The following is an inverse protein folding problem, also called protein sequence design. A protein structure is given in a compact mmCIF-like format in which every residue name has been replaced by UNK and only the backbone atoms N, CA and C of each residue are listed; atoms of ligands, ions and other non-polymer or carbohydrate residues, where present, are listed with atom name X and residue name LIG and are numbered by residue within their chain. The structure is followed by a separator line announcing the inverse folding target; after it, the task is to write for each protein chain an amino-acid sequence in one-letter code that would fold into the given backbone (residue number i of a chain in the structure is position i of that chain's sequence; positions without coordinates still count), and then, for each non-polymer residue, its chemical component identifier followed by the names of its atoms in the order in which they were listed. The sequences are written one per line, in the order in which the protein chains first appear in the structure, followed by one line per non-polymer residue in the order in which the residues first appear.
data_IF_660209758974
#
_entry.id   IF_660209758974
#
_cell.length_a   1.000
_cell.length_b   1.000
_cell.length_c   1.000
_cell.angle_alpha   90.00
_cell.angle_beta   90.00
_cell.angle_gamma   90.00
#
_symmetry.space_group_name_H-M   'P 1'
#
loop_
_entity.id
_entity.type
_entity.pdbx_description
1 polymer ?
#
# COMPACT_ATOMS: atom_id res chain seq x y z
N UNK A 1 0.10 9.21 3.91
CA UNK A 1 0.86 9.73 4.97
C UNK A 1 1.29 11.54 4.78
N UNK A 2 1.11 12.51 4.93
CA UNK A 2 1.57 13.64 4.98
C UNK A 2 2.60 14.09 6.13
N UNK A 3 3.67 14.61 5.42
CA UNK A 3 5.21 14.96 5.85
C UNK A 3 4.45 16.86 5.67
N UNK A 4 4.67 17.38 7.14
CA UNK A 4 4.72 18.71 7.39
C UNK A 4 6.48 19.27 7.68
N UNK A 5 6.79 20.07 6.36
CA UNK A 5 8.04 20.70 6.46
C UNK A 5 8.14 21.54 6.43
N UNK A 6 8.96 22.13 7.49
CA UNK A 6 8.73 24.17 7.49
C UNK A 6 9.95 24.76 6.84
N UNK A 7 10.24 24.74 5.88
CA UNK A 7 11.51 25.09 5.05
C UNK A 7 12.36 26.04 4.54
N UNK A 8 11.37 27.32 4.11
CA UNK A 8 12.20 28.10 3.54
C UNK A 8 12.00 29.85 3.63
N UNK A 9 12.30 30.92 3.85
CA UNK A 9 12.46 32.14 4.04
C UNK A 9 13.29 32.98 3.01
N UNK A 10 12.70 33.28 1.80
CA UNK A 10 13.39 34.34 0.87
C UNK A 10 13.41 36.16 1.63
N UNK A 11 14.42 36.32 1.33
CA UNK A 11 14.44 37.87 2.43
C UNK A 11 15.13 38.91 1.65
N UNK A 12 14.91 40.31 1.16
CA UNK A 12 15.60 41.40 0.68
C UNK A 12 15.31 41.06 -1.24
N UNK A 13 13.95 40.42 -1.09
CA UNK A 13 13.48 40.65 -2.58
C UNK A 13 13.39 42.25 -3.46
N UNK A 14 13.42 42.50 -4.73
CA UNK A 14 13.84 43.87 -5.22
C UNK A 14 11.95 44.83 -5.03
N UNK A 15 11.85 45.31 -4.87
CA UNK A 15 10.72 45.96 -5.07
C UNK A 15 10.40 46.64 -6.32
N UNK A 16 9.26 46.73 -6.99
CA UNK A 16 8.89 46.83 -8.33
C UNK A 16 9.28 45.74 -8.98
N UNK A 17 7.96 45.39 -9.52
CA UNK A 17 7.80 43.84 -10.90
C UNK A 17 6.78 43.34 -9.90
N UNK A 18 5.91 42.41 -10.36
CA UNK A 18 5.10 41.27 -10.00
C UNK A 18 5.65 40.50 -10.07
N UNK A 19 5.49 39.90 -8.73
CA UNK A 19 6.59 38.65 -7.93
C UNK A 19 5.38 37.30 -7.41
N UNK A 20 5.48 36.37 -8.51
CA UNK A 20 4.48 35.19 -8.47
C UNK A 20 5.58 33.81 -7.55
N UNK A 21 4.91 33.58 -6.26
CA UNK A 21 5.38 32.85 -5.40
C UNK A 21 4.76 31.61 -5.53
N UNK A 22 5.36 30.59 -5.45
CA UNK A 22 4.68 29.28 -5.11
C UNK A 22 5.66 28.11 -5.08
N UNK A 23 5.06 26.95 -5.90
CA UNK A 23 6.08 25.43 -5.90
C UNK A 23 5.86 24.89 -7.52
N UNK A 24 6.91 24.47 -7.55
CA UNK A 24 7.48 23.67 -8.88
C UNK A 24 7.92 22.81 -8.90
N UNK A 25 7.54 21.37 -9.39
CA UNK A 25 8.43 19.81 -9.56
C UNK A 25 8.86 19.71 -10.99
N UNK A 26 10.05 18.88 -11.05
CA UNK A 26 10.80 18.48 -12.24
C UNK A 26 10.08 16.79 -12.16
N UNK A 27 8.97 16.21 -11.76
CA UNK A 27 8.75 15.02 -11.18
C UNK A 27 8.13 14.59 -12.84
N UNK A 28 8.55 13.53 -13.15
CA UNK A 28 7.63 13.05 -14.80
C UNK A 28 6.16 12.94 -14.11
N UNK A 29 5.10 12.86 -14.73
CA UNK A 29 3.63 13.06 -14.74
C UNK A 29 3.14 11.44 -14.99
N UNK A 30 2.55 11.07 -14.05
CA UNK A 30 1.94 10.00 -14.66
C UNK A 30 0.18 9.83 -14.48
N UNK A 31 -0.45 10.62 -13.61
CA UNK A 31 -1.72 10.21 -13.67
C UNK A 31 -2.05 11.59 -12.64
N UNK A 32 -3.83 11.73 -13.11
CA UNK A 32 -4.48 12.93 -11.77
C UNK A 32 -5.03 12.23 -10.42
N UNK A 33 -4.97 12.34 -9.20
CA UNK A 33 -5.92 11.29 -8.60
C UNK A 33 -6.38 12.40 -7.46
N UNK A 34 -7.79 12.67 -7.46
CA UNK A 34 -9.10 13.77 -6.78
C UNK A 34 -8.19 14.73 -7.50
N UNK A 35 -8.14 15.57 -8.25
CA UNK A 35 -6.95 17.15 -8.98
C UNK A 35 -6.16 17.68 -8.63
N UNK A 36 -4.97 16.61 -8.17
CA UNK A 36 -3.70 16.32 -7.86
C UNK A 36 -3.01 15.82 -8.79
N UNK A 37 -1.87 16.40 -9.33
CA UNK A 37 -1.05 16.12 -9.90
C UNK A 37 -0.37 14.90 -9.17
N UNK A 38 0.17 13.34 -10.02
CA UNK A 38 1.09 12.76 -9.89
C UNK A 38 1.59 12.33 -10.68
N UNK A 39 2.77 12.53 -9.70
CA UNK A 39 4.47 12.20 -10.53
C UNK A 39 5.18 11.16 -9.86
N UNK A 40 6.09 10.31 -10.26
CA UNK A 40 6.29 9.38 -10.28
C UNK A 40 7.84 9.37 -9.52
N UNK A 41 7.91 8.90 -8.34
CA UNK A 41 9.20 8.40 -7.72
C UNK A 41 10.36 7.41 -7.99
N UNK A 42 11.39 7.33 -7.53
CA UNK A 42 12.35 6.37 -7.98
C UNK A 42 11.75 4.70 -7.57
N UNK A 43 10.88 4.98 -6.74
CA UNK A 43 10.52 3.28 -6.10
C UNK A 43 9.34 3.20 -7.34
N UNK A 44 9.41 2.12 -7.82
CA UNK A 44 8.44 1.51 -8.69
C UNK A 44 6.58 1.46 -7.57
N UNK A 45 5.82 1.81 -8.38
CA UNK A 45 4.62 1.94 -7.94
C UNK A 45 3.97 3.11 -7.53
N UNK A 46 4.83 3.68 -6.75
CA UNK A 46 4.90 4.75 -5.35
C UNK A 46 5.04 6.05 -6.21
N UNK A 47 3.63 7.15 -6.11
CA UNK A 47 3.95 8.51 -7.31
C UNK A 47 3.94 9.27 -5.44
N UNK A 48 3.87 10.87 -5.84
CA UNK A 48 3.73 11.84 -5.17
C UNK A 48 3.17 12.70 -5.85
N UNK A 49 2.53 13.63 -5.31
CA UNK A 49 1.82 14.83 -5.31
C UNK A 49 2.30 16.15 -4.26
N UNK A 50 2.41 17.06 -5.21
CA UNK A 50 3.33 18.31 -4.13
C UNK A 50 1.97 19.34 -3.61
N UNK A 51 2.40 20.01 -2.39
CA UNK A 51 1.60 21.25 -2.39
C UNK A 51 2.01 22.00 -1.18
N UNK A 52 1.67 23.23 -1.38
CA UNK A 52 2.68 24.33 -0.79
C UNK A 52 1.37 25.23 0.11
N UNK A 53 1.54 26.15 1.31
CA UNK A 53 0.76 26.55 2.06
C UNK A 53 1.76 28.14 2.35
N UNK A 54 1.72 29.12 1.75
CA UNK A 54 2.42 30.11 1.55
C UNK A 54 2.17 31.40 2.91
N UNK A 55 2.87 32.46 3.26
CA UNK A 55 2.85 33.59 3.44
C UNK A 55 3.77 34.79 3.00
N UNK A 56 3.13 35.69 2.43
CA UNK A 56 4.24 36.94 2.41
C UNK A 56 4.85 38.29 3.52
N UNK A 57 5.34 39.13 3.63
CA UNK A 57 5.65 39.93 4.62
C UNK A 57 6.40 41.12 3.59
N UNK A 58 5.27 42.50 3.80
CA UNK A 58 5.69 43.35 3.33
C UNK A 58 5.53 44.53 4.19
N UNK A 59 5.58 45.29 4.11
CA UNK A 59 5.54 46.81 5.12
C UNK A 59 4.06 47.04 5.74
N UNK A 60 3.06 45.92 5.60
CA UNK A 60 1.84 46.61 6.02
C UNK A 60 1.58 45.11 7.40
N UNK A 61 2.57 44.32 6.79
CA UNK A 61 2.88 42.99 7.97
C UNK A 61 2.70 41.73 7.02
N UNK A 62 2.05 40.44 7.29
CA UNK A 62 1.99 39.15 7.39
C UNK A 62 0.83 38.54 6.71
N UNK A 63 0.92 38.67 5.06
CA UNK A 63 -0.59 38.15 4.34
C UNK A 63 -0.40 36.50 4.31
N UNK A 64 -1.41 35.74 4.72
CA UNK A 64 -1.65 34.31 4.33
C UNK A 64 -2.04 34.37 2.68
N UNK A 65 -1.37 33.41 2.02
CA UNK A 65 -1.17 32.80 0.61
C UNK A 65 -2.75 31.93 0.49
N UNK A 66 -2.87 31.86 -0.83
CA UNK A 66 -4.61 31.92 -1.03
C UNK A 66 -4.77 30.59 -0.69
N UNK A 67 -6.56 30.87 -0.24
CA UNK A 67 -7.54 29.22 -0.23
C UNK A 67 -7.30 28.45 -1.11
N UNK A 68 -7.64 27.60 -1.10
CA UNK A 68 -7.80 26.45 -0.21
C UNK A 68 -6.05 26.11 0.42
N UNK A 69 -6.27 25.93 1.27
CA UNK A 69 -4.55 25.30 1.86
C UNK A 69 -4.26 24.28 2.53
N UNK A 70 -3.75 23.51 2.19
CA UNK A 70 -2.65 23.49 1.14
C UNK A 70 -3.16 23.38 0.12
N UNK A 71 -2.81 24.03 -1.18
CA UNK A 71 -2.84 24.30 -2.66
C UNK A 71 -2.39 23.26 -3.36
N UNK A 72 -2.54 22.35 -4.25
CA UNK A 72 -1.72 21.41 -4.76
C UNK A 72 -1.84 21.68 -6.27
N UNK A 73 -0.35 21.16 -6.50
CA UNK A 73 -0.20 21.31 -8.21
C UNK A 73 -1.56 20.37 -8.76
N UNK A 74 -2.07 20.77 -9.62
CA UNK A 74 -3.10 20.31 -10.57
C UNK A 74 -4.57 20.91 -10.26
N UNK A 75 -5.13 20.92 -9.22
CA UNK A 75 -5.88 21.81 -8.43
C UNK A 75 -6.44 22.88 -9.36
N UNK A 76 -8.04 23.61 -9.62
CA UNK A 76 -7.61 24.37 -10.13
C UNK A 76 -7.40 25.73 -9.34
N UNK A 77 -6.44 26.50 -9.85
CA UNK A 77 -6.04 27.94 -9.66
C UNK A 77 -7.54 28.49 -9.66
N UNK A 78 -8.26 29.25 -8.72
CA UNK A 78 -9.37 29.76 -8.96
C UNK A 78 -9.14 31.72 -9.24
N UNK A 79 -7.44 31.68 -9.85
CA UNK A 79 -7.23 33.50 -10.28
C UNK A 79 -6.43 33.32 -11.32
N UNK A 80 -6.16 32.26 -12.15
CA UNK A 80 -5.35 32.38 -13.56
C UNK A 80 -6.18 30.96 -14.15
N UNK A 81 -7.28 31.72 -14.53
CA UNK A 81 -8.07 30.87 -16.16
C UNK A 81 -7.06 30.93 -17.54
N UNK A 82 -5.97 31.52 -17.60
CA UNK A 82 -6.17 32.29 -18.78
C UNK A 82 -4.40 32.46 -18.58
N UNK A 83 -3.63 31.92 -18.28
CA UNK A 83 -2.08 32.12 -18.91
C UNK A 83 -1.11 31.21 -18.59
N UNK A 84 -0.03 30.64 -19.02
CA UNK A 84 0.05 29.34 -19.95
C UNK A 84 1.56 29.19 -18.60
N UNK A 85 1.09 28.71 -17.47
CA UNK A 85 1.97 28.13 -16.88
C UNK A 85 1.83 26.47 -16.34
N UNK A 86 3.08 26.01 -16.86
CA UNK A 86 3.34 24.88 -16.55
C UNK A 86 2.18 23.56 -16.13
N UNK A 87 1.96 22.34 -16.25
CA UNK A 87 1.54 21.32 -15.62
C UNK A 87 1.82 20.76 -14.56
N UNK A 88 3.14 21.32 -13.63
CA UNK A 88 4.32 21.16 -13.00
C UNK A 88 4.32 22.28 -11.84
N UNK A 89 3.25 22.99 -12.00
CA UNK A 89 3.95 24.39 -11.20
C UNK A 89 1.83 24.54 -9.76
N UNK A 90 2.50 25.28 -8.83
CA UNK A 90 1.23 25.96 -8.47
C UNK A 90 1.64 26.75 -7.93
N UNK A 91 0.91 27.97 -8.21
CA UNK A 91 1.20 29.79 -7.64
C UNK A 91 0.05 29.62 -6.40
N UNK A 92 1.06 30.07 -5.21
CA UNK A 92 0.33 30.47 -3.65
C UNK A 92 -0.10 31.94 -3.36
N UNK A 93 0.74 33.03 -4.09
CA UNK A 93 1.15 34.00 -3.84
C UNK A 93 1.58 34.68 -5.22
N UNK A 94 0.86 36.19 -5.26
CA UNK A 94 1.76 37.56 -6.12
C UNK A 94 1.54 38.66 -5.45
N UNK A 95 2.69 39.25 -5.45
CA UNK A 95 3.23 40.36 -4.97
C UNK A 95 4.07 41.81 -5.52
N UNK A 96 3.41 42.71 -5.59
CA UNK A 96 4.84 43.42 -6.23
C UNK A 96 5.27 44.20 -5.12
N UNK A 97 4.97 44.02 -3.56
CA UNK A 97 5.43 44.70 -2.47
C UNK A 97 6.14 43.67 -1.41
N UNK A 98 6.35 42.62 -1.79
CA UNK A 98 6.73 41.79 -0.76
C UNK A 98 8.46 41.97 -0.28
N UNK A 99 8.79 41.94 0.74
CA UNK A 99 9.97 41.76 1.33
C UNK A 99 10.75 40.18 1.79
N UNK A 100 9.51 39.78 2.17
CA UNK A 100 9.73 38.01 2.41
C UNK A 100 8.43 37.46 1.86
N UNK A 101 8.85 36.02 1.60
CA UNK A 101 8.07 34.82 1.56
C UNK A 101 8.68 33.64 1.85
N UNK A 102 7.47 33.16 2.88
CA UNK A 102 7.72 32.04 3.69
C UNK A 102 6.64 30.71 3.79
N UNK A 103 6.99 29.61 3.44
CA UNK A 103 6.09 28.67 2.87
C UNK A 103 6.46 27.20 3.65
N UNK A 104 5.46 26.55 3.61
CA UNK A 104 5.43 25.16 4.08
C UNK A 104 4.89 24.22 2.87
N UNK A 105 5.64 23.29 2.42
CA UNK A 105 5.43 22.37 1.09
C UNK A 105 4.95 21.28 1.43
N UNK A 106 4.02 20.72 0.65
CA UNK A 106 3.53 19.49 1.84
C UNK A 106 3.64 17.78 0.11
N UNK A 107 4.07 17.31 0.91
CA UNK A 107 4.18 16.05 0.11
C UNK A 107 3.07 14.82 0.51
N UNK A 108 2.25 14.26 -0.45
CA UNK A 108 1.60 13.27 -0.34
C UNK A 108 1.91 11.88 -1.72
N UNK A 109 2.10 10.70 -1.11
CA UNK A 109 2.31 9.59 -1.50
C UNK A 109 1.05 8.57 -1.90
N UNK A 110 1.03 8.11 -3.03
CA UNK A 110 -0.01 7.40 -3.71
C UNK A 110 1.00 6.17 -4.22
N UNK A 111 0.14 5.14 -4.04
CA UNK A 111 -0.21 3.81 -4.60
C UNK A 111 -0.34 3.86 -5.93
N UNK A 112 0.26 3.90 -6.68
CA UNK A 112 -0.26 3.86 -8.78
C UNK A 112 0.36 2.79 -9.22
N UNK A 113 0.73 1.78 -8.85
CA UNK A 113 0.21 0.66 -9.72
C UNK A 113 0.80 -0.85 -8.86
N UNK A 114 0.61 -2.08 -9.08
CA UNK A 114 0.98 -3.29 -8.29
C UNK A 114 2.20 -3.99 -9.42
N UNK A 115 3.18 -4.61 -9.04
CA UNK A 115 3.39 -4.74 -7.61
C UNK A 115 4.53 -3.08 -7.24
N UNK A 116 4.32 -2.91 -5.98
CA UNK A 116 4.83 -1.71 -5.33
C UNK A 116 6.05 -2.50 -4.98
N UNK A 117 7.71 -1.37 -5.27
CA UNK A 117 8.60 -1.65 -4.62
C UNK A 117 8.95 -1.25 -3.66
N UNK A 118 10.66 -1.56 -3.14
CA UNK A 118 11.01 -0.99 -1.88
C UNK A 118 12.46 -0.15 -2.28
N UNK A 119 13.02 0.68 -1.36
CA UNK A 119 13.94 1.19 -1.41
C UNK A 119 14.14 2.26 -0.72
N UNK A 120 15.32 3.36 -0.79
CA UNK A 120 15.71 4.27 -0.71
C UNK A 120 14.78 5.36 -1.54
N UNK A 121 13.69 6.22 -1.38
CA UNK A 121 12.75 7.22 -1.53
C UNK A 121 14.29 8.36 -1.88
N UNK A 122 14.11 8.84 -2.99
CA UNK A 122 14.88 9.56 -3.57
C UNK A 122 14.09 10.72 -4.52
N UNK A 123 13.86 12.10 -3.70
CA UNK A 123 13.63 13.64 -4.49
C UNK A 123 14.57 14.25 -4.49
N UNK A 124 15.80 13.87 -4.64
CA UNK A 124 16.62 15.30 -5.20
C UNK A 124 16.24 15.75 -6.18
N UNK A 125 16.52 16.99 -6.24
CA UNK A 125 16.11 17.95 -7.40
C UNK A 125 14.77 17.74 -7.94
N UNK A 126 14.14 17.53 -7.48
CA UNK A 126 12.57 16.70 -7.96
C UNK A 126 11.60 18.38 -7.31
N UNK A 127 11.60 19.12 -6.28
CA UNK A 127 11.09 19.99 -5.61
C UNK A 127 11.39 20.80 -5.78
N UNK A 128 10.95 21.94 -6.23
CA UNK A 128 11.41 23.48 -5.97
C UNK A 128 10.67 24.71 -5.86
N UNK A 129 11.36 25.52 -4.37
CA UNK A 129 10.61 26.61 -4.49
C UNK A 129 10.81 27.22 -5.96
N UNK A 130 9.73 28.10 -6.41
CA UNK A 130 9.35 28.99 -7.54
C UNK A 130 8.78 30.60 -6.79
N UNK A 131 9.85 31.38 -7.75
CA UNK A 131 9.60 32.83 -7.81
C UNK A 131 9.82 33.14 -8.79
N UNK A 132 8.85 33.69 -9.51
CA UNK A 132 8.77 34.62 -10.53
C UNK A 132 8.73 36.09 -10.94
N UNK A 133 10.00 36.64 -11.37
CA UNK A 133 9.91 38.18 -11.69
C UNK A 133 9.83 38.25 -12.86
N UNK A 134 8.80 39.44 -13.16
CA UNK A 134 8.23 39.85 -14.43
C UNK A 134 8.95 41.32 -14.67
N UNK A 135 10.05 41.77 -14.44
CA UNK A 135 11.11 42.97 -15.03
C UNK A 135 10.48 43.26 -16.54
N UNK A 136 10.30 44.63 -16.53
CA UNK A 136 9.91 45.56 -18.33
C UNK A 136 11.37 44.52 -19.18
N UNK A 137 11.85 44.29 -18.60
CA UNK A 137 12.97 43.59 -19.93
C UNK A 137 13.01 41.87 -19.47
N UNK A 138 12.35 41.26 -19.57
CA UNK A 138 12.27 40.02 -19.45
C UNK A 138 11.48 38.78 -18.19
N UNK A 139 11.61 37.59 -18.06
CA UNK A 139 11.27 36.78 -17.18
C UNK A 139 12.18 36.25 -16.66
N UNK A 140 12.54 36.71 -15.45
CA UNK A 140 13.51 35.55 -14.66
C UNK A 140 12.86 34.81 -13.93
N UNK A 141 13.37 33.59 -13.80
CA UNK A 141 13.11 32.51 -12.57
C UNK A 141 13.92 32.58 -11.86
N UNK A 142 13.48 32.61 -10.21
CA UNK A 142 14.15 32.17 -9.38
C UNK A 142 14.02 30.74 -8.85
N UNK A 143 14.88 29.10 -8.80
CA UNK A 143 14.16 28.00 -8.38
C UNK A 143 15.27 27.77 -7.31
N UNK A 144 14.70 27.74 -5.82
CA UNK A 144 15.39 26.90 -5.06
C UNK A 144 14.83 25.73 -4.84
N UNK A 145 16.38 24.68 -4.76
CA UNK A 145 15.51 23.07 -4.44
C UNK A 145 15.30 23.20 -2.85
N UNK A 146 14.16 22.19 -3.05
CA UNK A 146 13.89 21.39 -1.45
C UNK A 146 14.38 20.71 -0.99
N UNK A 147 14.76 21.16 -0.14
CA UNK A 147 15.72 19.85 0.75
C UNK A 147 14.62 18.18 0.98
N UNK A 148 14.73 17.11 0.42
CA UNK A 148 13.63 16.24 1.15
C UNK A 148 14.58 15.39 1.48
N UNK A 149 14.44 14.77 2.86
CA UNK A 149 15.04 14.12 3.48
C UNK A 149 14.21 12.61 2.86
N UNK A 150 15.73 12.09 2.18
CA UNK A 150 15.25 9.98 1.84
C UNK A 150 14.70 9.39 2.85
N UNK A 151 13.18 9.11 2.68
CA UNK A 151 12.62 8.22 3.20
C UNK A 151 12.84 6.89 2.69
N UNK A 152 12.74 5.48 3.88
CA UNK A 152 12.56 4.11 3.36
C UNK A 152 11.48 4.04 2.82
N UNK A 153 11.13 3.31 1.94
CA UNK A 153 10.16 2.48 1.41
C UNK A 153 9.80 1.44 1.41
N UNK A 154 9.24 0.59 2.60
CA UNK A 154 9.45 -0.33 2.43
C UNK A 154 8.75 -1.64 2.04
N UNK A 155 8.65 -2.27 0.87
CA UNK A 155 7.44 -3.31 0.30
C UNK A 155 7.74 -4.52 1.56
N UNK A 156 6.77 -5.08 2.47
CA UNK A 156 6.58 -6.05 2.50
C UNK A 156 5.82 -7.03 1.90
N UNK A 157 6.57 -7.54 0.54
CA UNK A 157 6.08 -8.82 0.08
C UNK A 157 6.85 -10.42 0.13
N UNK A 158 6.19 -11.08 0.35
CA UNK A 158 6.88 -12.64 0.35
C UNK A 158 5.87 -13.25 -0.65
N UNK A 159 7.09 -14.16 -1.31
CA UNK A 159 6.57 -15.18 -2.30
C UNK A 159 6.11 -16.51 -1.64
N UNK A 160 5.43 -17.23 -1.87
CA UNK A 160 5.02 -18.68 -1.27
C UNK A 160 4.24 -19.68 -2.30
N UNK A 161 4.95 -20.96 -2.01
CA UNK A 161 4.69 -22.34 -2.56
C UNK A 161 4.39 -23.07 -1.51
N UNK A 162 3.11 -24.04 -2.15
CA UNK A 162 3.13 -25.27 -1.33
C UNK A 162 3.59 -26.47 -1.83
N UNK A 163 3.59 -27.14 -0.97
CA UNK A 163 4.71 -28.48 -1.55
C UNK A 163 4.03 -29.59 -0.85
N UNK A 164 3.80 -30.85 -1.03
CA UNK A 164 3.52 -30.64 -2.31
C UNK A 164 2.10 -30.58 -2.22
N UNK A 165 1.80 -30.12 -3.72
CA UNK A 165 0.53 -29.63 -4.29
C UNK A 165 0.01 -30.24 -5.54
N UNK A 166 -1.37 -31.24 -5.54
CA UNK A 166 -2.14 -31.49 -4.74
C UNK A 166 -1.18 -32.44 -3.11
N UNK A 167 -1.91 -31.84 -2.18
CA UNK A 167 -1.66 -32.88 -1.24
C UNK A 167 -2.99 -34.61 -1.48
N UNK A 168 -2.16 -35.56 -1.33
CA UNK A 168 -2.57 -37.10 -1.67
C UNK A 168 -2.63 -37.31 -0.25
N UNK A 169 -3.66 -37.77 0.35
CA UNK A 169 -3.81 -38.60 1.78
C UNK A 169 -3.97 -39.46 1.57
N UNK A 170 -3.39 -40.79 1.83
CA UNK A 170 -3.70 -42.35 1.89
C UNK A 170 -4.97 -42.74 1.63
N UNK A 171 -5.49 -43.42 1.38
CA UNK A 171 -6.51 -44.71 0.94
C UNK A 171 -6.95 -45.01 2.69
N UNK A 172 -7.76 -44.89 3.28
CA UNK A 172 -8.58 -45.03 4.78
C UNK A 172 -9.53 -45.79 4.45
N UNK A 173 -9.41 -46.72 5.74
CA UNK A 173 -10.47 -47.96 5.39
C UNK A 173 -11.64 -47.13 6.66
N UNK A 174 -13.00 -48.04 6.58
CA UNK A 174 -13.98 -46.90 7.55
C UNK A 174 -14.15 -47.13 9.01
N UNK A 175 -13.25 -48.52 8.92
CA UNK A 175 -12.97 -49.07 10.66
C UNK A 175 -11.80 -48.12 11.47
N UNK A 176 -11.12 -47.22 10.55
CA UNK A 176 -10.41 -46.31 11.22
C UNK A 176 -10.92 -44.69 11.55
N UNK A 177 -12.04 -44.47 11.44
CA UNK A 177 -12.56 -43.46 12.18
C UNK A 177 -14.60 -44.07 12.24
N UNK A 178 -13.99 -44.54 13.73
CA UNK A 178 -14.81 -45.00 14.23
C UNK A 178 -16.19 -44.73 14.65
N UNK A 179 -16.16 -43.41 15.36
CA UNK A 179 -17.05 -42.63 16.14
C UNK A 179 -17.21 -40.78 15.48
N UNK A 180 -17.84 -40.28 15.53
CA UNK A 180 -17.78 -39.18 15.25
C UNK A 180 -16.84 -38.27 15.52
N UNK A 181 -16.41 -37.20 14.87
CA UNK A 181 -14.96 -36.43 14.77
C UNK A 181 -14.01 -37.70 15.12
N UNK A 182 -13.90 -38.67 14.84
CA UNK A 182 -13.07 -39.27 14.64
C UNK A 182 -11.88 -38.93 13.54
N UNK A 183 -10.37 -38.74 13.61
CA UNK A 183 -9.69 -38.62 12.56
C UNK A 183 -8.63 -39.76 11.33
N UNK A 184 -8.17 -39.46 10.46
CA UNK A 184 -7.28 -40.83 9.69
C UNK A 184 -7.00 -40.04 8.67
N UNK A 185 -5.95 -40.82 8.33
CA UNK A 185 -4.56 -40.42 7.31
C UNK A 185 -4.06 -39.18 7.02
N UNK A 186 -3.59 -38.87 8.93
CA UNK A 186 -2.77 -37.33 8.52
C UNK A 186 -2.02 -37.27 7.46
N UNK A 187 -1.38 -36.52 6.67
CA UNK A 187 -0.43 -36.04 5.59
C UNK A 187 -0.09 -34.77 6.16
N UNK A 188 1.21 -34.59 6.32
CA UNK A 188 2.00 -33.18 6.21
C UNK A 188 2.35 -32.39 4.71
N UNK A 189 1.96 -31.11 4.67
CA UNK A 189 2.28 -30.82 3.16
C UNK A 189 3.22 -28.74 4.18
N UNK A 190 3.58 -28.43 3.33
CA UNK A 190 4.25 -27.40 3.42
C UNK A 190 4.21 -25.93 2.71
N UNK A 191 3.54 -25.04 3.51
CA UNK A 191 3.79 -23.89 2.97
C UNK A 191 5.31 -23.15 3.16
N UNK A 192 6.14 -23.01 2.00
CA UNK A 192 7.13 -22.44 1.83
C UNK A 192 7.24 -20.68 1.45
N UNK A 193 8.00 -20.05 2.29
CA UNK A 193 7.63 -18.26 2.03
C UNK A 193 9.05 -17.71 2.23
N UNK A 194 9.33 -16.62 1.26
CA UNK A 194 10.48 -16.29 1.08
C UNK A 194 9.84 -14.88 1.51
N UNK A 195 10.79 -14.10 2.53
CA UNK A 195 10.21 -12.60 2.57
C UNK A 195 11.68 -11.91 2.29
N UNK A 196 11.27 -10.58 2.26
CA UNK A 196 12.58 -10.03 1.76
C UNK A 196 12.87 -8.93 3.24
N UNK A 197 12.00 -8.66 3.77
CA UNK A 197 12.21 -8.15 4.78
C UNK A 197 11.76 -8.80 6.30
N UNK A 198 11.99 -8.23 7.56
CA UNK A 198 11.45 -8.84 8.50
C UNK A 198 10.13 -8.10 8.47
N UNK A 199 9.05 -9.16 8.21
CA UNK A 199 7.59 -9.45 8.07
C UNK A 199 6.89 -10.03 9.09
N UNK A 200 5.86 -9.50 10.00
CA UNK A 200 5.13 -10.21 11.21
C UNK A 200 3.44 -10.76 9.80
N UNK A 201 3.98 -12.44 9.76
CA UNK A 201 3.31 -12.77 9.02
C UNK A 201 2.26 -13.34 9.61
N UNK A 202 0.38 -13.18 9.14
CA UNK A 202 -0.55 -14.12 9.65
C UNK A 202 -1.15 -14.59 8.35
N UNK A 203 -1.92 -15.23 8.69
CA UNK A 203 -2.51 -16.47 7.71
C UNK A 203 -4.00 -16.56 7.79
N UNK A 204 -4.84 -16.71 6.74
CA UNK A 204 -6.32 -16.96 7.19
C UNK A 204 -6.50 -17.78 5.99
N UNK A 205 -7.29 -19.31 6.19
CA UNK A 205 -7.60 -20.22 5.09
C UNK A 205 -8.74 -20.12 4.74
N UNK A 206 -9.23 -20.55 3.48
CA UNK A 206 -10.63 -20.18 2.87
C UNK A 206 -11.64 -21.47 2.66
N UNK A 207 -12.30 -21.55 2.58
CA UNK A 207 -12.91 -22.90 2.07
C UNK A 207 -13.61 -22.29 0.98
N UNK A 208 -12.77 -22.95 -0.32
CA UNK A 208 -13.03 -22.62 -1.86
C UNK A 208 -14.61 -22.54 -2.17
N UNK A 209 -15.40 -23.94 -1.76
CA UNK A 209 -16.61 -24.08 -2.15
C UNK A 209 -17.78 -23.86 -1.14
N UNK A 210 -17.05 -22.85 -0.15
CA UNK A 210 -18.07 -21.91 0.68
C UNK A 210 -17.00 -21.07 1.53
N UNK A 211 -17.09 -19.84 0.86
CA UNK A 211 -16.13 -18.77 1.39
C UNK A 211 -16.52 -17.86 2.68
N UNK A 212 -18.17 -18.14 2.47
CA UNK A 212 -18.25 -17.70 3.84
C UNK A 212 -18.21 -18.50 5.09
N UNK A 213 -17.70 -19.69 5.30
CA UNK A 213 -17.52 -20.96 6.28
C UNK A 213 -16.80 -20.37 7.29
N UNK A 214 -17.15 -20.70 8.32
CA UNK A 214 -16.33 -20.43 9.68
C UNK A 214 -15.78 -21.63 10.70
N UNK A 215 -16.21 -22.68 10.30
CA UNK A 215 -15.85 -24.11 10.99
C UNK A 215 -14.75 -24.09 10.26
N UNK A 216 -14.11 -25.51 10.85
CA UNK A 216 -13.18 -26.61 10.52
C UNK A 216 -13.03 -27.36 9.53
N UNK A 217 -14.17 -27.84 8.83
CA UNK A 217 -14.18 -28.91 7.99
C UNK A 217 -14.41 -28.81 6.72
N UNK A 218 -13.51 -28.47 5.64
CA UNK A 218 -13.38 -28.59 3.95
C UNK A 218 -15.04 -29.02 3.25
N UNK A 219 -15.57 -28.26 2.55
CA UNK A 219 -16.86 -28.38 1.79
C UNK A 219 -16.10 -29.70 0.74
N UNK A 220 -16.48 -30.51 0.63
CA UNK A 220 -16.21 -31.38 -0.60
C UNK A 220 -16.10 -30.54 -1.91
N UNK A 221 -15.59 -30.98 -3.08
CA UNK A 221 -15.52 -30.18 -4.20
C UNK A 221 -16.87 -31.52 -4.70
N UNK A 222 -16.94 -30.90 -5.78
CA UNK A 222 -18.66 -31.61 -6.54
C UNK A 222 -18.52 -32.58 -6.88
N UNK A 223 -17.01 -33.08 -7.59
CA UNK A 223 -16.31 -34.29 -7.92
C UNK A 223 -16.50 -35.31 -6.89
N UNK A 224 -16.62 -35.59 -5.67
CA UNK A 224 -16.79 -36.38 -4.18
C UNK A 224 -17.88 -36.77 -4.77
N UNK A 225 -16.86 -38.18 -4.27
CA UNK A 225 -18.70 -39.17 -4.00
C UNK A 225 -18.62 -39.81 -2.56
N UNK A 226 -17.83 -39.77 -1.98
CA UNK A 226 -17.87 -40.33 -0.51
C UNK A 226 -19.07 -39.33 0.64
N UNK A 227 -19.82 -40.08 1.39
CA UNK A 227 -20.81 -39.65 2.49
C UNK A 227 -19.88 -39.44 3.88
N UNK A 228 -20.79 -38.60 4.31
CA UNK A 228 -20.02 -38.66 5.69
C UNK A 228 -18.86 -38.41 6.21
N UNK A 229 -17.69 -37.66 5.55
CA UNK A 229 -16.37 -37.45 5.43
C UNK A 229 -16.10 -35.84 5.18
N UNK A 230 -14.96 -35.37 5.92
CA UNK A 230 -14.66 -33.90 5.50
C UNK A 230 -13.30 -34.22 5.68
N UNK A 231 -12.58 -32.84 5.34
CA UNK A 231 -11.21 -32.81 5.57
C UNK A 231 -10.96 -31.75 6.69
N UNK A 232 -9.73 -32.10 7.84
CA UNK A 232 -9.99 -30.67 8.24
C UNK A 232 -7.98 -30.42 8.58
N UNK A 233 -7.73 -29.40 8.11
CA UNK A 233 -6.81 -28.74 8.36
C UNK A 233 -6.21 -28.68 10.32
N UNK A 234 -4.57 -28.65 10.26
CA UNK A 234 -4.23 -28.21 11.66
C UNK A 234 -2.37 -27.72 11.18
N UNK A 235 -2.28 -26.84 12.52
CA UNK A 235 -0.73 -26.19 12.27
C UNK A 235 -0.03 -26.81 13.24
N UNK A 236 0.80 -26.68 14.18
CA UNK A 236 1.07 -27.31 14.91
C UNK A 236 0.24 -27.62 15.81
N UNK A 237 -0.11 -28.89 15.82
CA UNK A 237 -1.27 -29.42 16.26
C UNK A 237 -2.99 -28.57 17.02
N UNK A 238 -2.89 -27.48 15.93
CA UNK A 238 -4.26 -26.29 16.28
C UNK A 238 -5.01 -26.69 15.22
N UNK A 239 -6.22 -26.97 15.25
CA UNK A 239 -7.32 -26.95 14.34
C UNK A 239 -7.15 -25.51 13.32
N UNK A 240 -6.87 -25.36 12.18
CA UNK A 240 -7.06 -24.65 11.67
C UNK A 240 -9.32 -24.23 11.13
N UNK A 241 -9.50 -23.21 11.66
CA UNK A 241 -10.74 -22.54 11.10
C UNK A 241 -10.61 -21.12 9.98
N UNK A 242 -11.53 -21.43 8.98
CA UNK A 242 -12.28 -20.87 7.94
C UNK A 242 -12.31 -19.50 8.00
N UNK A 243 -12.10 -19.08 7.20
CA UNK A 243 -12.43 -17.28 7.44
C UNK A 243 -12.82 -16.88 5.85
N UNK A 244 -13.35 -15.73 5.68
CA UNK A 244 -13.59 -14.70 4.39
C UNK A 244 -11.87 -14.58 3.46
N UNK A 245 -11.43 -15.04 2.56
CA UNK A 245 -10.50 -14.12 1.85
C UNK A 245 -10.13 -12.41 1.59
N UNK A 246 -9.36 -12.21 2.88
CA UNK A 246 -9.24 -10.99 3.14
C UNK A 246 -7.83 -10.60 3.57
N UNK A 247 -6.90 -9.52 3.03
CA UNK A 247 -5.67 -9.39 3.38
C UNK A 247 -5.53 -8.32 4.89
N UNK A 248 -6.54 -7.71 5.60
CA UNK A 248 -6.69 -6.67 6.21
C UNK A 248 -6.60 -7.36 7.88
N UNK A 249 -6.06 -6.72 8.32
CA UNK A 249 -6.08 -7.39 9.66
C UNK A 249 -7.02 -7.60 10.51
N UNK A 250 -6.86 -8.62 11.81
CA UNK A 250 -8.10 -8.66 11.90
C UNK A 250 -9.50 -9.32 11.36
N UNK A 251 -8.83 -9.98 10.21
CA UNK A 251 -10.09 -11.04 9.51
C UNK A 251 -10.54 -11.82 10.22
N UNK A 252 -11.29 -12.76 10.10
CA UNK A 252 -11.98 -14.18 10.88
C UNK A 252 -10.99 -15.02 10.72
N UNK A 253 -11.29 -15.84 11.80
CA UNK A 253 -9.96 -16.78 12.04
C UNK A 253 -8.62 -16.83 11.29
N UNK A 254 -8.27 -15.67 10.58
CA UNK A 254 -6.51 -15.17 10.75
C UNK A 254 -5.74 -15.61 12.31
N UNK A 255 -4.32 -16.08 11.82
CA UNK A 255 -3.85 -16.45 13.27
C UNK A 255 -2.40 -16.33 12.67
N UNK A 256 -1.68 -15.71 13.81
CA UNK A 256 0.31 -15.00 13.79
C UNK A 256 1.14 -16.92 13.30
N UNK A 257 1.50 -16.55 12.22
CA UNK A 257 2.52 -17.86 11.98
C UNK A 257 3.85 -17.34 12.46
N UNK A 258 4.76 -16.50 12.12
CA UNK A 258 5.86 -15.69 12.28
C UNK A 258 6.09 -14.59 12.17
N UNK A 259 7.16 -14.00 12.43
CA UNK A 259 8.10 -12.92 12.32
C UNK A 259 9.49 -13.11 11.92
N UNK A 260 9.73 -13.09 10.29
CA UNK A 260 11.07 -13.59 10.06
C UNK A 260 11.32 -12.49 8.92
N UNK A 261 12.81 -12.62 8.10
CA UNK A 261 13.21 -12.54 6.75
C UNK A 261 13.75 -14.16 6.44
N UNK A 262 14.21 -13.72 5.23
CA UNK A 262 14.89 -15.08 4.49
C UNK A 262 13.20 -15.84 4.03
N UNK A 263 14.01 -17.34 4.18
CA UNK A 263 13.02 -18.15 3.46
C UNK A 263 12.60 -18.79 5.05
N UNK A 264 11.27 -19.64 4.86
CA UNK A 264 10.72 -20.35 6.20
C UNK A 264 10.00 -20.96 5.29
N UNK A 265 9.73 -22.52 5.69
CA UNK A 265 9.03 -23.36 5.58
C UNK A 265 7.86 -23.50 6.77
N UNK A 266 6.50 -23.65 6.21
CA UNK A 266 5.28 -23.84 7.88
C UNK A 266 4.65 -25.31 7.41
N UNK A 267 5.10 -25.94 8.09
CA UNK A 267 4.44 -27.52 8.06
C UNK A 267 3.00 -27.17 8.37
N UNK A 268 2.16 -27.68 8.02
CA UNK A 268 0.16 -28.08 8.04
C UNK A 268 0.79 -29.62 7.60
N UNK A 269 -0.58 -29.94 8.29
CA UNK A 269 -1.13 -31.31 8.20
C UNK A 269 -2.70 -31.31 8.14
N UNK A 270 -2.76 -32.38 7.05
CA UNK A 270 -4.22 -32.22 6.99
C UNK A 270 -4.94 -33.90 7.13
N UNK A 271 -6.02 -33.68 7.99
CA UNK A 271 -6.76 -35.07 8.04
C UNK A 271 -8.20 -35.45 7.44
N UNK A 272 -8.64 -36.51 7.36
CA UNK A 272 -9.97 -37.14 7.10
C UNK A 272 -10.81 -36.78 8.69
N UNK A 273 -12.03 -36.25 8.65
CA UNK A 273 -12.44 -36.28 9.65
C UNK A 273 -14.59 -37.05 9.27
N UNK A 274 -14.34 -37.30 10.18
CA UNK A 274 -16.02 -38.25 9.93
C UNK A 274 -17.02 -37.08 10.56
N UNK A 275 -17.99 -37.14 9.92
CA UNK A 275 -19.54 -35.63 10.16
C UNK A 275 -20.58 -36.67 9.81
N UNK A 276 -20.71 -37.87 9.39
CA UNK A 276 -21.62 -38.85 9.70
C UNK A 276 -21.71 -40.10 9.55
N UNK A 277 -22.69 -40.71 9.37
CA UNK A 277 -22.52 -41.79 8.22
C UNK A 277 -21.76 -42.06 7.31
N UNK A 278 -20.56 -42.98 7.47
CA UNK A 278 -19.55 -43.51 5.54
C UNK A 278 -20.06 -43.49 4.61
N UNK A 279 -20.31 -43.80 3.93
CA UNK A 279 -20.30 -44.02 2.19
C UNK A 279 -19.27 -43.76 1.62
N UNK A 280 -18.38 -45.03 0.75
CA UNK A 280 -17.30 -44.93 0.71
C UNK A 280 -17.26 -44.74 -0.68
N UNK A 281 -16.13 -44.04 -1.39
CA UNK A 281 -16.30 -43.22 -2.60
C UNK A 281 -14.60 -42.07 -2.16
N UNK A 282 -14.59 -41.37 -3.16
CA UNK A 282 -13.77 -40.32 -3.25
C UNK A 282 -13.88 -39.35 -3.07
N UNK A 283 -12.82 -38.43 -2.12
CA UNK A 283 -13.00 -36.94 -1.68
C UNK A 283 -11.90 -36.37 -2.08
N UNK A 284 -12.17 -35.42 -2.37
CA UNK A 284 -11.49 -33.77 -3.20
C UNK A 284 -11.87 -32.89 -1.98
N UNK A 285 -11.06 -32.15 -1.44
CA UNK A 285 -11.11 -30.88 -1.47
C UNK A 285 -10.39 -29.28 -1.54
N UNK A 286 -10.73 -28.22 -1.99
CA UNK A 286 -9.80 -27.09 -2.32
C UNK A 286 -9.86 -26.07 -0.72
N UNK A 287 -8.68 -25.72 -0.41
CA UNK A 287 -8.56 -24.75 0.42
C UNK A 287 -7.73 -23.53 -0.17
N UNK A 288 -8.26 -22.09 -0.38
CA UNK A 288 -7.18 -21.06 -0.54
C UNK A 288 -6.10 -20.44 0.27
N UNK A 289 -5.18 -19.60 1.15
CA UNK A 289 -4.60 -19.11 1.84
C UNK A 289 -4.24 -17.61 1.63
N UNK A 290 -4.30 -16.52 2.40
CA UNK A 290 -4.56 -15.54 2.03
C UNK A 290 -3.37 -14.99 3.39
N UNK A 291 -2.43 -14.16 3.04
CA UNK A 291 -1.48 -13.48 4.23
C UNK A 291 -2.02 -11.61 4.29
N UNK A 292 -1.45 -11.77 5.53
CA UNK A 292 -1.57 -10.44 6.05
C UNK A 292 -0.22 -9.98 6.82
N UNK A 293 0.32 -8.90 5.97
CA UNK A 293 1.84 -8.53 6.69
C UNK A 293 1.32 -7.63 7.61
N UNK A 294 1.58 -7.72 8.67
CA UNK A 294 1.39 -6.28 9.75
C UNK A 294 2.70 -5.75 10.37
#
# INVERSE_FOLDING_TARGET
MSAKVKQFNCSGLPAGNAHVYGIYTMGNYVTTINGRRVYSTNIPGIGYAVGVDGSIFDSYGTHSCMTPTPGWIGEPDGRYDNEPYSPNNFFSCSSSLVSSYSATFYLQFYKISHPVGSGRLDLSNQIYSAAYFSPSTGIIYGKLPLITIPSDVINTSCTSSVSPNPVNLPTINTGQLPWLNSTAGNTTFNINTTCQNTTNLYVTFTDKNNTSQTGSILTPDNSSTTKGLGMQLSYNSNIVHYGPDAVGSGNTNQFFLRTFSGQQSFPFSVSYIRTGAIMAGTLATTATFTFSYQ
#
